data_IF_766169290339
#
_entry.id   IF_766169290339
#
_cell.length_a   1.000
_cell.length_b   1.000
_cell.length_c   1.000
_cell.angle_alpha   90.00
_cell.angle_beta   90.00
_cell.angle_gamma   90.00
#
_symmetry.space_group_name_H-M   'P 1'
#
loop_
_entity.id
_entity.type
_entity.pdbx_description
1 polymer ?
#
# COMPACT_ATOMS: atom_id res chain seq x y z
N UNK A 1 -21.04 10.68 56.40
CA UNK A 1 -20.90 11.23 54.83
C UNK A 1 -20.51 10.52 54.61
N UNK A 2 -21.68 10.32 53.35
CA UNK A 2 -20.48 9.07 52.55
C UNK A 2 -20.08 9.85 51.58
N UNK A 3 -19.10 9.20 50.88
CA UNK A 3 -18.46 9.98 49.63
C UNK A 3 -18.38 8.83 48.70
N UNK A 4 -19.22 9.23 47.37
CA UNK A 4 -19.48 8.39 46.31
C UNK A 4 -17.99 8.77 45.18
N UNK A 5 -17.15 7.79 45.04
CA UNK A 5 -16.28 8.00 43.73
C UNK A 5 -17.15 7.28 42.52
N UNK A 6 -17.37 7.78 41.65
CA UNK A 6 -17.52 7.52 40.24
C UNK A 6 -16.28 6.70 39.50
N UNK A 7 -16.06 5.62 39.13
CA UNK A 7 -14.90 5.61 38.38
C UNK A 7 -15.42 5.49 36.95
N UNK A 8 -15.26 6.39 36.41
CA UNK A 8 -15.15 6.21 34.59
C UNK A 8 -14.13 5.76 34.34
N UNK A 9 -14.62 4.48 33.54
CA UNK A 9 -13.93 3.84 32.80
C UNK A 9 -13.71 4.38 31.23
N UNK A 10 -12.61 5.40 31.25
CA UNK A 10 -12.74 4.97 29.70
C UNK A 10 -12.06 4.15 29.06
N UNK A 11 -13.24 3.57 28.13
CA UNK A 11 -13.60 2.73 26.99
C UNK A 11 -12.09 3.54 25.85
N UNK A 12 -11.10 2.74 25.75
CA UNK A 12 -10.40 3.36 24.53
C UNK A 12 -10.95 2.50 23.81
N UNK A 13 -11.35 3.42 22.67
CA UNK A 13 -11.59 2.33 21.34
C UNK A 13 -9.88 2.35 21.08
N UNK A 14 -9.70 1.34 20.71
CA UNK A 14 -8.13 1.22 19.99
C UNK A 14 -8.87 0.88 18.66
N UNK A 15 -8.64 1.87 18.12
CA UNK A 15 -8.64 1.97 16.57
C UNK A 15 -7.44 0.69 16.00
N UNK A 16 -7.82 -0.13 15.88
CA UNK A 16 -6.99 -1.68 15.21
C UNK A 16 -7.34 -1.11 13.58
N UNK A 17 -5.76 -0.27 13.62
CA UNK A 17 -5.63 0.17 12.02
C UNK A 17 -6.16 -1.49 11.23
N UNK A 18 -6.32 -1.28 10.10
CA UNK A 18 -6.36 -2.44 9.42
C UNK A 18 -4.72 -2.65 8.87
N UNK A 19 -4.66 -4.10 9.03
CA UNK A 19 -3.23 -3.76 8.86
C UNK A 19 -3.20 -4.31 7.34
N UNK A 20 -3.26 -3.46 6.28
CA UNK A 20 -2.32 -3.08 5.22
C UNK A 20 -1.04 -3.34 5.03
N UNK A 21 -1.18 -5.05 4.50
CA UNK A 21 0.69 -4.84 4.62
C UNK A 21 1.38 -5.60 5.73
N UNK A 22 1.29 -6.93 6.06
CA UNK A 22 2.21 -7.07 7.34
C UNK A 22 3.95 -6.59 6.51
N UNK A 23 4.27 -5.60 7.43
CA UNK A 23 6.23 -5.01 6.95
C UNK A 23 6.67 -6.14 5.93
N UNK A 24 7.27 -6.11 4.61
CA UNK A 24 7.58 -7.39 4.11
C UNK A 24 9.03 -7.25 4.86
N UNK A 25 9.73 -7.65 6.02
CA UNK A 25 10.40 -7.85 6.59
C UNK A 25 11.75 -9.09 6.31
N UNK A 26 11.38 -9.59 5.45
CA UNK A 26 11.84 -10.38 4.28
C UNK A 26 11.11 -11.35 3.63
N UNK A 27 11.37 -11.78 2.59
CA UNK A 27 10.94 -12.50 1.30
C UNK A 27 11.75 -13.45 1.07
N UNK A 28 10.94 -14.65 0.64
CA UNK A 28 11.69 -15.54 -0.05
C UNK A 28 11.89 -15.47 -1.19
N UNK A 29 13.62 -15.51 -1.96
CA UNK A 29 14.13 -15.91 -3.30
C UNK A 29 13.01 -16.48 -4.41
N UNK A 30 12.59 -18.11 -3.50
CA UNK A 30 11.91 -18.65 -4.34
C UNK A 30 10.55 -18.31 -4.46
N UNK A 31 9.76 -17.29 -3.72
CA UNK A 31 8.54 -17.54 -3.69
C UNK A 31 8.02 -16.27 -4.55
N UNK A 32 6.89 -16.58 -5.34
CA UNK A 32 6.30 -15.81 -6.23
C UNK A 32 6.55 -14.89 -6.41
N UNK A 33 6.69 -13.67 -5.69
CA UNK A 33 6.99 -12.61 -5.31
C UNK A 33 8.53 -12.48 -5.60
N UNK A 34 9.55 -12.98 -4.65
CA UNK A 34 10.49 -13.32 -4.72
C UNK A 34 11.56 -13.47 -6.38
N UNK A 35 10.89 -14.40 -6.80
CA UNK A 35 10.81 -14.73 -8.49
C UNK A 35 10.39 -13.35 -9.38
N UNK A 36 9.35 -12.36 -9.10
CA UNK A 36 8.94 -11.59 -9.85
C UNK A 36 9.74 -10.73 -9.73
N UNK A 37 10.41 -10.51 -8.89
CA UNK A 37 10.63 -8.89 -8.51
C UNK A 37 12.69 -9.41 -9.08
N UNK A 38 12.95 -10.80 -9.18
CA UNK A 38 14.27 -11.02 -9.75
C UNK A 38 13.98 -10.87 -10.76
N UNK A 39 12.86 -11.48 -12.00
CA UNK A 39 12.61 -11.26 -13.45
C UNK A 39 12.61 -10.13 -13.79
N UNK A 40 12.23 -9.12 -12.81
CA UNK A 40 12.35 -7.53 -13.09
C UNK A 40 13.72 -6.61 -12.57
N UNK A 41 14.57 -7.67 -11.99
CA UNK A 41 16.07 -6.96 -11.51
C UNK A 41 16.80 -6.95 -12.74
N UNK A 42 17.54 -5.45 -12.63
CA UNK A 42 18.35 -5.20 -14.20
C UNK A 42 19.29 -6.69 -14.45
N UNK A 43 19.15 -7.05 -15.89
CA UNK A 43 19.59 -8.06 -16.55
C UNK A 43 20.77 -7.28 -17.40
N UNK A 44 22.15 -8.07 -16.97
CA UNK A 44 23.21 -8.11 -18.08
C UNK A 44 22.92 -8.62 -19.67
N UNK A 45 22.26 -10.19 -19.72
CA UNK A 45 22.20 -11.01 -20.51
C UNK A 45 20.72 -10.77 -21.07
N UNK A 46 20.46 -10.49 -22.63
CA UNK A 46 18.87 -10.20 -22.78
C UNK A 46 18.46 -11.77 -23.48
N UNK A 47 17.79 -12.76 -23.50
CA UNK A 47 17.11 -13.28 -24.20
C UNK A 47 16.77 -15.37 -23.74
N UNK A 48 17.12 -15.54 -22.62
CA UNK A 48 17.10 -16.91 -22.18
C UNK A 48 16.35 -17.19 -21.11
N UNK A 49 15.69 -18.12 -20.92
CA UNK A 49 14.67 -18.47 -19.85
C UNK A 49 15.75 -19.17 -18.78
N UNK A 50 15.42 -18.01 -17.52
CA UNK A 50 16.30 -17.63 -16.62
C UNK A 50 16.29 -18.73 -15.71
N UNK A 51 17.02 -19.44 -15.30
CA UNK A 51 16.66 -20.33 -13.86
C UNK A 51 17.10 -19.68 -13.01
N UNK A 52 16.45 -19.23 -11.89
CA UNK A 52 16.62 -18.69 -11.15
C UNK A 52 16.81 -19.50 -9.60
N UNK A 53 17.33 -20.87 -9.86
CA UNK A 53 17.50 -21.89 -8.72
C UNK A 53 18.57 -21.93 -7.68
N UNK A 54 19.62 -20.59 -8.64
CA UNK A 54 20.83 -20.63 -8.00
C UNK A 54 20.63 -19.78 -6.80
N UNK A 55 19.36 -18.85 -6.85
CA UNK A 55 18.70 -17.60 -5.83
C UNK A 55 17.99 -18.60 -4.45
N UNK A 56 17.76 -20.10 -5.06
CA UNK A 56 17.19 -20.62 -3.93
C UNK A 56 18.00 -21.11 -2.67
N UNK A 57 17.10 -20.79 -1.60
CA UNK A 57 18.08 -20.35 -0.26
C UNK A 57 18.29 -18.98 -0.19
N UNK A 58 17.95 -18.00 -0.21
CA UNK A 58 18.12 -16.87 -0.71
C UNK A 58 16.76 -16.14 -0.22
N UNK A 59 16.81 -14.64 0.58
CA UNK A 59 15.66 -13.89 0.92
C UNK A 59 16.18 -12.83 0.73
N UNK A 60 15.70 -11.74 0.14
CA UNK A 60 15.29 -10.51 0.11
C UNK A 60 14.60 -9.15 0.70
N UNK A 61 15.52 -8.96 1.41
CA UNK A 61 15.51 -7.51 1.91
C UNK A 61 15.92 -5.71 1.74
N UNK A 62 14.37 -5.25 2.17
CA UNK A 62 14.75 -3.75 1.68
C UNK A 62 15.67 -3.13 2.33
N UNK A 63 16.38 -2.47 1.75
CA UNK A 63 17.79 -1.75 2.14
C UNK A 63 17.29 -0.46 1.89
N UNK A 64 16.55 0.27 1.43
CA UNK A 64 16.02 1.30 1.34
C UNK A 64 15.53 1.98 -0.23
N UNK A 65 15.02 3.44 -0.93
CA UNK A 65 15.26 3.89 -1.95
C UNK A 65 15.26 5.16 -1.99
N UNK A 66 15.78 5.49 -3.36
CA UNK A 66 16.25 6.79 -3.32
C UNK A 66 15.78 7.97 -4.76
N UNK A 67 15.58 8.68 -4.64
CA UNK A 67 15.42 9.49 -5.77
C UNK A 67 16.84 10.06 -6.71
N UNK A 68 16.99 10.17 -7.52
CA UNK A 68 17.80 10.53 -8.48
C UNK A 68 17.19 11.18 -9.72
N UNK A 69 17.55 12.40 -10.15
CA UNK A 69 17.44 13.32 -10.99
C UNK A 69 17.96 13.17 -12.55
N UNK A 70 17.27 12.82 -13.45
CA UNK A 70 17.34 12.16 -15.13
C UNK A 70 16.74 13.40 -15.97
N UNK A 71 17.19 13.09 -17.07
CA UNK A 71 16.63 13.82 -17.94
C UNK A 71 15.66 12.78 -18.49
N UNK A 72 14.40 13.82 -18.64
CA UNK A 72 12.86 13.04 -19.36
C UNK A 72 13.33 12.81 -20.41
N UNK A 73 12.96 11.59 -20.79
CA UNK A 73 13.15 11.17 -22.45
C UNK A 73 12.24 11.30 -23.16
N UNK A 74 10.86 11.69 -22.33
CA UNK A 74 9.48 11.38 -23.02
C UNK A 74 8.98 13.19 -23.00
N UNK A 75 10.04 13.98 -23.07
CA UNK A 75 9.67 15.53 -23.08
C UNK A 75 10.09 15.83 -24.41
N UNK A 76 8.95 16.03 -24.80
CA UNK A 76 8.92 16.36 -26.18
C UNK A 76 8.33 17.57 -26.91
N UNK A 77 7.54 18.18 -25.57
CA UNK A 77 6.89 19.06 -25.13
C UNK A 77 7.61 20.82 -24.90
N UNK A 78 7.02 21.92 -24.61
CA UNK A 78 7.94 23.01 -24.17
C UNK A 78 7.25 23.36 -22.93
N UNK A 79 5.83 22.45 -22.23
CA UNK A 79 5.37 22.67 -20.86
C UNK A 79 6.05 21.27 -20.45
N UNK A 80 6.39 20.68 -21.26
CA UNK A 80 6.73 18.51 -20.39
C UNK A 80 8.14 19.12 -19.63
N UNK A 81 8.15 18.50 -18.62
CA UNK A 81 8.92 18.15 -17.24
C UNK A 81 10.58 17.75 -17.76
N UNK A 82 11.53 18.84 -18.41
CA UNK A 82 12.78 18.12 -18.81
C UNK A 82 13.45 17.07 -17.91
N UNK A 83 13.53 17.15 -16.38
CA UNK A 83 14.35 16.82 -15.66
C UNK A 83 13.13 15.92 -14.53
N UNK A 84 12.79 14.71 -14.54
CA UNK A 84 11.99 13.81 -14.18
C UNK A 84 12.82 13.27 -13.22
N UNK A 85 12.29 13.09 -11.58
CA UNK A 85 12.89 12.41 -10.95
C UNK A 85 12.52 10.56 -10.43
N UNK A 86 13.65 9.86 -10.71
CA UNK A 86 13.61 8.74 -11.39
C UNK A 86 13.81 7.81 -9.80
N UNK A 87 12.53 6.94 -9.55
CA UNK A 87 13.05 6.66 -8.37
C UNK A 87 13.31 5.22 -8.18
N UNK A 88 14.14 4.68 -7.25
CA UNK A 88 14.81 3.91 -7.36
C UNK A 88 14.98 2.90 -6.13
N UNK A 89 14.31 1.49 -6.11
CA UNK A 89 14.49 0.72 -4.57
C UNK A 89 15.94 -0.11 -4.65
N UNK A 90 16.62 -0.10 -3.72
CA UNK A 90 17.67 -1.25 -3.49
C UNK A 90 17.13 -2.37 -1.88
N UNK A 91 17.15 -3.21 -2.66
CA UNK A 91 17.52 -4.87 -1.80
C UNK A 91 18.37 -5.32 -1.88
N UNK A 92 18.49 -6.23 -1.07
CA UNK A 92 19.55 -6.80 -0.69
C UNK A 92 19.19 -8.66 -0.90
N UNK A 93 19.93 -9.37 -0.81
CA UNK A 93 19.81 -11.03 -1.42
C UNK A 93 20.54 -11.37 0.04
N UNK A 94 20.11 -12.22 1.04
CA UNK A 94 20.78 -12.43 1.87
C UNK A 94 20.60 -14.33 2.22
N UNK A 95 21.42 -14.70 2.28
CA UNK A 95 21.26 -16.22 2.59
C UNK A 95 20.00 -16.38 3.46
N UNK A 96 18.85 -17.28 3.12
CA UNK A 96 17.94 -17.58 4.25
C UNK A 96 18.29 -17.82 5.52
N UNK A 97 19.20 -19.18 6.06
CA UNK A 97 19.59 -19.36 7.16
C UNK A 97 20.49 -18.43 7.95
N UNK A 98 20.86 -17.40 7.25
CA UNK A 98 21.22 -16.84 8.33
C UNK A 98 21.09 -15.14 8.16
N UNK A 99 19.60 -14.68 7.23
CA UNK A 99 19.09 -13.42 7.15
C UNK A 99 18.16 -13.09 8.18
N UNK A 100 18.78 -12.26 9.15
CA UNK A 100 18.26 -11.30 10.64
C UNK A 100 17.09 -10.57 9.97
N UNK A 101 15.88 -10.63 10.18
CA UNK A 101 14.73 -10.11 9.87
C UNK A 101 14.47 -8.73 10.67
N UNK A 102 15.19 -8.59 11.57
CA UNK A 102 15.33 -7.34 12.61
C UNK A 102 16.63 -6.77 12.71
N UNK A 103 17.55 -7.23 11.48
CA UNK A 103 18.41 -6.27 11.63
C UNK A 103 18.08 -5.83 9.45
N UNK A 104 18.34 -4.24 9.63
CA UNK A 104 17.72 -3.34 8.55
C UNK A 104 18.99 -3.67 7.14
N UNK A 105 20.31 -4.13 7.25
CA UNK A 105 20.83 -5.00 6.27
C UNK A 105 20.88 -6.39 6.35
N UNK A 106 19.65 -7.07 6.91
CA UNK A 106 19.28 -8.52 6.62
C UNK A 106 21.00 -9.57 6.85
N UNK A 107 21.94 -9.48 6.48
CA UNK A 107 22.97 -10.41 6.62
C UNK A 107 24.19 -9.13 6.15
N UNK A 108 25.52 -10.22 6.79
CA UNK A 108 26.83 -8.84 6.44
C UNK A 108 27.66 -9.69 6.01
N UNK A 109 27.38 -10.81 5.18
CA UNK A 109 28.36 -11.53 4.43
C UNK A 109 27.42 -12.78 3.65
N UNK A 110 27.94 -12.96 2.31
CA UNK A 110 27.32 -13.46 1.04
C UNK A 110 25.98 -12.63 0.48
N UNK A 111 25.73 -11.63 0.32
CA UNK A 111 25.23 -10.84 0.30
C UNK A 111 25.47 -10.18 -1.46
N UNK A 112 24.00 -10.03 -2.18
CA UNK A 112 24.14 -9.22 -3.47
C UNK A 112 23.50 -8.09 -2.81
N UNK A 113 23.75 -6.73 -3.62
CA UNK A 113 23.00 -5.77 -3.48
C UNK A 113 22.32 -5.47 -4.88
N UNK A 114 20.73 -5.19 -4.59
CA UNK A 114 20.26 -4.95 -5.99
C UNK A 114 19.86 -3.87 -6.63
N UNK A 115 19.43 -2.96 -7.48
CA UNK A 115 18.76 -1.83 -7.55
C UNK A 115 17.68 -2.02 -8.61
N UNK A 116 16.53 -1.31 -8.78
CA UNK A 116 15.42 -1.68 -9.03
C UNK A 116 15.01 -0.14 -9.65
N UNK A 117 13.77 -0.35 -10.84
CA UNK A 117 12.70 1.05 -10.25
C UNK A 117 12.08 0.86 -9.28
N UNK A 118 11.53 1.79 -8.28
CA UNK A 118 10.43 1.85 -7.49
C UNK A 118 8.95 1.20 -8.25
N UNK A 119 8.48 1.38 -8.73
CA UNK A 119 7.08 1.33 -9.74
C UNK A 119 6.98 -0.77 -9.62
N UNK A 120 8.29 -0.88 -10.31
CA UNK A 120 8.42 -2.49 -10.16
C UNK A 120 8.51 -3.36 -9.05
N UNK A 121 9.04 -2.63 -8.14
CA UNK A 121 9.17 -3.06 -6.27
C UNK A 121 7.64 -2.91 -6.09
N UNK A 122 7.15 -2.00 -6.22
CA UNK A 122 5.61 -1.62 -5.50
C UNK A 122 5.02 -2.91 -6.57
N UNK A 123 4.88 -3.18 -7.96
CA UNK A 123 3.54 -3.66 -8.26
C UNK A 123 4.09 -5.72 -8.17
N UNK A 124 5.55 -5.77 -7.79
CA UNK A 124 5.76 -6.86 -6.95
C UNK A 124 5.24 -7.02 -6.07
N UNK A 125 5.30 -6.36 -4.93
CA UNK A 125 4.84 -6.20 -3.54
C UNK A 125 3.30 -5.98 -3.36
N UNK A 126 2.53 -5.48 -4.29
CA UNK A 126 1.19 -5.37 -4.24
C UNK A 126 0.47 -6.51 -4.72
N UNK A 127 0.94 -7.04 -5.80
CA UNK A 127 0.68 -8.51 -6.38
C UNK A 127 1.16 -9.53 -5.41
N UNK A 128 2.05 -9.45 -4.18
CA UNK A 128 2.59 -10.34 -3.60
C UNK A 128 1.05 -10.28 -2.21
N UNK A 129 1.13 -9.09 -1.94
CA UNK A 129 -0.10 -9.38 -0.61
C UNK A 129 -1.60 -9.29 -1.08
N UNK A 130 -1.51 -8.95 -2.43
CA UNK A 130 -2.84 -9.49 -3.34
C UNK A 130 -3.40 -11.04 -2.92
N UNK A 131 -2.07 -12.04 -3.76
CA UNK A 131 -2.45 -13.18 -3.51
C UNK A 131 -1.91 -14.16 -1.75
N UNK A 132 -1.44 -13.08 -0.94
CA UNK A 132 -2.02 -13.09 0.43
C UNK A 132 -3.20 -13.09 1.18
N UNK A 133 -3.76 -11.94 0.75
CA UNK A 133 -4.93 -11.24 0.87
C UNK A 133 -6.37 -12.65 0.72
N UNK A 134 -5.82 -12.90 -0.78
CA UNK A 134 -7.23 -13.77 -1.48
C UNK A 134 -6.47 -15.52 -0.36
N UNK A 135 -5.66 -15.70 -0.41
CA UNK A 135 -5.06 -16.99 0.64
C UNK A 135 -5.95 -17.10 1.86
N UNK A 136 -5.70 -15.52 2.54
CA UNK A 136 -6.00 -15.33 3.84
C UNK A 136 -7.46 -15.62 3.94
N UNK A 137 -8.36 -14.96 2.51
CA UNK A 137 -9.73 -14.90 2.54
C UNK A 137 -10.74 -16.25 2.77
N UNK A 138 -9.68 -17.02 1.36
CA UNK A 138 -10.16 -18.35 1.15
C UNK A 138 -9.80 -19.22 2.37
N UNK A 139 -8.79 -18.67 3.07
CA UNK A 139 -8.89 -19.88 4.55
C UNK A 139 -9.62 -19.40 5.37
N UNK A 140 -10.37 -18.38 5.88
CA UNK A 140 -11.08 -17.78 6.66
C UNK A 140 -12.54 -18.41 6.45
N UNK A 141 -12.95 -18.25 5.16
CA UNK A 141 -14.20 -18.87 4.45
C UNK A 141 -14.26 -20.15 4.73
N UNK A 142 -13.29 -21.19 4.51
CA UNK A 142 -13.46 -22.52 4.31
C UNK A 142 -12.90 -23.03 5.56
N UNK A 143 -12.40 -22.64 6.38
CA UNK A 143 -11.39 -22.90 7.88
C UNK A 143 -12.33 -22.55 9.05
N UNK A 144 -12.39 -21.12 9.27
CA UNK A 144 -12.89 -20.69 10.44
C UNK A 144 -14.60 -20.04 10.29
N UNK A 145 -14.86 -19.48 9.69
CA UNK A 145 -16.00 -18.79 8.96
C UNK A 145 -16.96 -20.30 8.58
N UNK A 146 -17.72 -20.87 9.78
CA UNK A 146 -18.96 -21.62 9.55
C UNK A 146 -20.01 -20.98 8.75
N UNK A 147 -20.20 -20.92 7.35
CA UNK A 147 -21.20 -20.13 7.12
C UNK A 147 -21.47 -20.96 5.94
N UNK A 148 -21.39 -22.35 6.02
CA UNK A 148 -22.05 -23.19 4.89
C UNK A 148 -23.37 -23.45 5.50
N UNK A 149 -24.45 -23.48 4.66
CA UNK A 149 -25.90 -23.52 5.04
C UNK A 149 -26.18 -24.80 4.95
N UNK A 150 -26.76 -25.57 6.64
CA UNK A 150 -26.74 -26.68 6.95
C UNK A 150 -28.25 -27.04 7.46
N UNK A 151 -28.17 -28.20 7.91
CA UNK A 151 -29.65 -28.46 8.49
C UNK A 151 -29.63 -28.34 10.05
N UNK A 152 -28.73 -27.66 10.62
CA UNK A 152 -28.36 -26.66 11.99
C UNK A 152 -29.07 -25.60 11.79
N UNK A 153 -29.04 -24.77 10.71
CA UNK A 153 -28.96 -23.10 10.62
C UNK A 153 -30.89 -23.32 10.93
N UNK A 154 -30.99 -22.07 11.57
CA UNK A 154 -32.39 -21.50 11.36
C UNK A 154 -32.75 -21.19 10.09
N UNK A 155 -34.20 -20.80 9.44
CA UNK A 155 -35.06 -20.14 8.59
C UNK A 155 -34.41 -18.77 8.21
N UNK A 156 -34.01 -18.16 9.33
CA UNK A 156 -33.12 -16.73 9.16
C UNK A 156 -31.93 -16.57 8.97
N UNK A 157 -31.45 -17.77 8.80
CA UNK A 157 -29.86 -17.76 8.73
C UNK A 157 -29.47 -17.15 7.15
N UNK A 158 -28.41 -16.03 7.03
CA UNK A 158 -27.73 -15.43 6.10
C UNK A 158 -27.02 -15.61 5.90
N UNK A 159 -26.23 -16.09 5.05
CA UNK A 159 -24.40 -16.58 4.71
C UNK A 159 -23.43 -15.19 4.63
N UNK A 160 -24.24 -14.21 3.71
CA UNK A 160 -23.72 -13.09 3.41
C UNK A 160 -22.80 -12.00 5.02
N UNK A 161 -24.39 -12.02 5.45
CA UNK A 161 -24.40 -11.67 7.28
C UNK A 161 -23.26 -12.75 7.80
N UNK A 162 -23.51 -13.76 7.98
CA UNK A 162 -22.06 -14.25 8.96
C UNK A 162 -20.74 -14.58 8.63
N UNK A 163 -20.66 -14.09 6.78
CA UNK A 163 -19.20 -14.31 6.27
C UNK A 163 -18.48 -12.84 6.34
N UNK A 164 -19.28 -11.75 6.33
CA UNK A 164 -19.15 -10.50 6.75
C UNK A 164 -18.63 -10.42 8.57
N UNK A 165 -19.71 -10.64 9.33
CA UNK A 165 -19.44 -10.72 10.97
C UNK A 165 -17.97 -11.83 11.32
N UNK A 166 -17.94 -12.74 10.47
CA UNK A 166 -16.62 -13.24 10.67
C UNK A 166 -15.36 -13.02 10.06
N UNK A 167 -15.75 -12.11 8.62
CA UNK A 167 -14.34 -11.14 8.29
C UNK A 167 -14.21 -9.78 9.40
N UNK A 168 -15.32 -9.53 9.98
CA UNK A 168 -15.12 -8.14 11.02
C UNK A 168 -14.58 -8.74 12.21
N UNK A 169 -14.41 -9.71 12.44
CA UNK A 169 -14.36 -10.81 14.12
C UNK A 169 -13.25 -10.75 13.94
N UNK A 170 -12.79 -10.98 12.51
CA UNK A 170 -10.82 -11.71 12.30
C UNK A 170 -10.50 -9.96 11.78
N UNK A 171 -10.85 -8.86 11.70
CA UNK A 171 -9.92 -7.39 11.40
C UNK A 171 -9.60 -7.73 9.49
N UNK A 172 -10.50 -8.04 8.74
CA UNK A 172 -10.08 -8.37 7.27
C UNK A 172 -11.46 -8.13 6.42
N UNK A 173 -12.69 -7.33 7.24
CA UNK A 173 -13.61 -6.98 6.35
C UNK A 173 -13.21 -6.11 5.25
N UNK A 174 -12.42 -5.07 5.43
CA UNK A 174 -12.33 -4.05 3.85
C UNK A 174 -11.42 -5.02 3.19
N UNK A 175 -10.64 -6.35 3.29
CA UNK A 175 -9.61 -6.89 2.51
C UNK A 175 -10.78 -7.88 1.49
N UNK A 176 -11.76 -8.71 2.40
CA UNK A 176 -12.47 -10.22 2.03
C UNK A 176 -14.06 -9.26 2.17
N UNK A 177 -14.56 -8.76 2.44
CA UNK A 177 -15.88 -8.34 2.42
C UNK A 177 -16.37 -6.89 1.13
N UNK A 178 -16.73 -7.86 0.17
CA UNK A 178 -17.10 -7.16 -1.13
C UNK A 178 -18.15 -6.03 -0.66
N UNK A 179 -19.00 -5.89 0.19
CA UNK A 179 -19.91 -4.82 0.56
C UNK A 179 -20.50 -5.51 2.33
N UNK A 180 -20.75 -4.33 2.49
CA UNK A 180 -21.44 -4.40 4.52
C UNK A 180 -22.34 -4.83 4.13
N UNK A 181 -23.08 -6.03 4.08
CA UNK A 181 -25.06 -6.52 4.44
C UNK A 181 -25.55 -5.82 5.53
N UNK A 182 -25.60 -5.02 6.40
CA UNK A 182 -26.11 -4.28 7.44
C UNK A 182 -26.35 -2.85 6.32
N UNK A 183 -25.61 -2.30 5.48
CA UNK A 183 -25.88 -0.97 4.63
C UNK A 183 -26.57 -1.43 3.98
N UNK A 184 -28.26 -1.04 3.64
CA UNK A 184 -28.62 -1.06 2.39
C UNK A 184 -28.57 0.24 1.46
N UNK A 185 -27.62 1.20 1.81
CA UNK A 185 -27.35 2.63 1.14
C UNK A 185 -26.25 2.03 0.01
N UNK A 186 -26.65 1.95 -1.53
CA UNK A 186 -26.15 1.69 -2.65
C UNK A 186 -24.88 2.51 -2.76
N UNK A 187 -24.24 3.19 -2.06
CA UNK A 187 -23.27 4.24 -2.05
C UNK A 187 -21.90 2.88 -1.87
N UNK A 188 -21.64 2.46 -2.82
CA UNK A 188 -20.25 1.75 -2.71
C UNK A 188 -19.31 3.54 -2.35
N UNK A 189 -18.75 2.78 -0.95
CA UNK A 189 -17.53 3.78 -0.44
C UNK A 189 -16.26 3.23 -1.84
N UNK A 190 -16.13 4.33 -2.48
CA UNK A 190 -14.94 4.21 -3.49
C UNK A 190 -13.26 3.86 -2.34
N UNK A 191 -12.94 2.50 -2.51
CA UNK A 191 -12.23 2.23 -1.53
C UNK A 191 -11.11 2.77 -2.23
N UNK A 192 -9.97 3.28 -1.50
CA UNK A 192 -8.21 3.61 -1.69
C UNK A 192 -7.75 2.57 -2.58
N UNK A 193 -7.58 2.56 -3.79
CA UNK A 193 -6.76 1.29 -4.45
C UNK A 193 -5.57 1.91 -4.04
N UNK A 194 -4.77 0.97 -3.64
CA UNK A 194 -2.87 1.72 -3.34
C UNK A 194 -2.56 1.19 -5.23
N UNK A 195 -2.77 0.77 -5.87
CA UNK A 195 -2.60 -0.07 -7.58
C UNK A 195 -2.56 1.20 -8.35
N UNK A 196 -3.55 2.24 -8.42
CA UNK A 196 -4.11 2.76 -9.38
C UNK A 196 -2.62 4.21 -8.70
N UNK A 197 -2.45 4.07 -8.14
CA UNK A 197 -1.53 5.50 -7.24
C UNK A 197 0.35 5.01 -7.07
N UNK A 198 0.97 3.68 -7.67
CA UNK A 198 1.97 3.17 -7.23
C UNK A 198 2.84 4.36 -9.01
N UNK A 199 1.95 4.01 -10.03
CA UNK A 199 2.36 5.12 -10.81
C UNK A 199 2.05 6.39 -10.47
N UNK A 200 2.27 7.90 -10.81
CA UNK A 200 1.95 8.76 -10.48
C UNK A 200 0.91 9.06 -11.19
N UNK A 201 -0.77 9.59 -10.39
CA UNK A 201 -1.70 8.96 -11.11
C UNK A 201 -2.65 10.37 -10.52
N UNK A 202 -3.14 10.72 -11.55
CA UNK A 202 -4.38 12.36 -11.27
C UNK A 202 -4.91 11.20 -10.10
N UNK A 203 -5.16 12.50 -9.06
CA UNK A 203 -6.15 12.24 -7.94
C UNK A 203 -7.28 13.96 -8.37
N UNK A 204 -8.58 13.28 -7.81
CA UNK A 204 -9.62 13.75 -7.49
C UNK A 204 -10.37 14.06 -6.41
N UNK A 205 -9.87 15.45 -5.99
CA UNK A 205 -10.45 15.40 -5.04
C UNK A 205 -11.89 15.24 -4.40
N UNK A 206 -12.76 14.56 -3.39
CA UNK A 206 -13.88 14.54 -3.15
C UNK A 206 -15.31 15.82 -3.69
N UNK A 207 -15.81 15.77 -4.01
CA UNK A 207 -16.70 16.55 -3.92
C UNK A 207 -17.74 16.57 -2.91
N UNK A 208 -17.25 17.38 -1.77
CA UNK A 208 -17.59 17.56 -0.40
C UNK A 208 -18.53 18.81 -0.32
N UNK A 209 -19.70 19.15 -0.09
CA UNK A 209 -20.89 20.01 -0.38
C UNK A 209 -20.41 21.28 0.62
N UNK A 210 -19.41 21.59 1.29
CA UNK A 210 -18.83 22.80 1.83
C UNK A 210 -18.32 23.36 0.79
N UNK A 211 -17.96 22.42 -0.89
CA UNK A 211 -17.06 23.15 -1.99
C UNK A 211 -17.95 24.12 -2.03
N UNK A 212 -19.25 23.78 -2.13
CA UNK A 212 -20.07 25.44 -2.74
C UNK A 212 -19.52 26.64 -2.35
N UNK A 213 -18.88 26.70 -1.22
CA UNK A 213 -19.03 28.16 -0.93
C UNK A 213 -17.20 28.65 -1.51
N UNK A 214 -16.70 27.49 -1.44
CA UNK A 214 -14.90 27.74 -2.14
C UNK A 214 -14.94 27.68 -3.36
N UNK A 215 -15.58 27.20 -4.32
CA UNK A 215 -15.47 26.73 -5.88
C UNK A 215 -16.14 28.34 -6.50
N UNK A 216 -16.51 29.28 -5.70
CA UNK A 216 -16.02 30.31 -6.18
C UNK A 216 -15.36 31.55 -6.00
N UNK A 217 -14.30 30.92 -5.42
CA UNK A 217 -13.21 31.65 -6.05
C UNK A 217 -11.94 30.73 -6.07
N UNK A 218 -12.01 30.05 -6.72
CA UNK A 218 -10.84 29.20 -7.16
C UNK A 218 -11.06 28.80 -9.23
N UNK A 219 -11.61 29.82 -9.88
CA UNK A 219 -11.88 30.26 -11.08
C UNK A 219 -10.65 30.47 -11.82
N UNK A 220 -9.31 30.61 -11.31
CA UNK A 220 -8.09 31.40 -12.13
C UNK A 220 -7.47 30.80 -12.14
N UNK A 221 -7.20 29.37 -11.35
CA UNK A 221 -6.23 28.89 -11.46
C UNK A 221 -6.32 26.83 -11.18
N UNK A 222 -7.22 25.74 -11.88
CA UNK A 222 -7.40 24.61 -11.95
C UNK A 222 -6.65 23.77 -10.97
N UNK A 223 -5.62 23.92 -10.18
CA UNK A 223 -4.64 22.95 -9.62
C UNK A 223 -5.14 21.47 -9.59
N UNK A 224 -4.22 20.89 -10.53
CA UNK A 224 -4.27 19.50 -11.11
C UNK A 224 -3.26 18.72 -9.75
N UNK A 225 -4.21 17.65 -8.98
CA UNK A 225 -3.17 17.29 -8.35
C UNK A 225 -2.97 15.34 -8.55
N UNK A 226 -1.39 15.12 -7.98
CA UNK A 226 -1.39 13.64 -8.49
C UNK A 226 -1.77 13.07 -6.97
N UNK A 227 -1.54 11.62 -6.82
CA UNK A 227 -0.73 10.84 -5.90
C UNK A 227 0.08 9.64 -6.67
N UNK A 228 1.44 9.53 -5.86
CA UNK A 228 2.36 9.02 -6.15
C UNK A 228 3.30 8.49 -5.04
N UNK A 229 3.83 7.76 -5.29
CA UNK A 229 5.13 6.79 -4.10
C UNK A 229 6.27 7.78 -4.10
N UNK A 230 6.51 8.18 -2.89
CA UNK A 230 8.26 8.54 -2.78
C UNK A 230 8.61 8.06 -1.62
N UNK A 231 9.98 8.28 -1.79
CA UNK A 231 10.86 7.74 -0.57
C UNK A 231 11.29 8.89 0.71
N UNK A 232 11.33 7.98 1.48
CA UNK A 232 11.45 9.30 3.21
C UNK A 232 12.80 9.64 2.59
N UNK A 233 12.91 10.27 3.28
CA UNK A 233 14.60 11.36 3.17
C UNK A 233 15.70 10.54 3.86
N UNK A 234 15.32 9.80 4.45
CA UNK A 234 16.28 8.91 5.25
C UNK A 234 16.61 7.37 4.26
N UNK A 235 15.81 7.58 3.07
CA UNK A 235 15.70 6.50 2.37
C UNK A 235 15.16 4.99 2.79
N UNK A 236 15.11 4.81 4.06
CA UNK A 236 14.34 3.53 4.70
C UNK A 236 12.98 3.17 4.59
N UNK A 237 12.17 4.31 4.01
CA UNK A 237 10.85 3.85 4.04
C UNK A 237 10.16 5.01 2.62
N UNK A 238 8.72 4.07 2.09
CA UNK A 238 8.07 4.69 1.16
C UNK A 238 6.90 4.78 1.52
N UNK A 239 6.44 6.12 1.09
CA UNK A 239 5.38 6.86 1.65
C UNK A 239 4.29 7.22 0.32
N UNK A 240 3.15 7.64 0.83
CA UNK A 240 2.30 8.13 -0.49
C UNK A 240 2.53 9.17 -0.38
N UNK A 241 2.38 10.63 -1.67
CA UNK A 241 2.24 12.19 -1.42
C UNK A 241 1.33 12.75 -2.42
N UNK A 242 1.12 13.57 -2.03
CA UNK A 242 0.48 14.81 -2.83
C UNK A 242 1.24 15.45 -3.83
N UNK A 243 1.08 15.96 -5.19
CA UNK A 243 1.72 16.38 -5.92
C UNK A 243 1.22 17.17 -6.68
N UNK A 244 2.03 18.51 -7.64
CA UNK A 244 0.99 19.10 -8.68
C UNK A 244 1.38 19.10 -9.77
N UNK A 245 2.21 17.95 -10.01
CA UNK A 245 2.64 17.35 -11.41
C UNK A 245 2.18 16.01 -11.73
N UNK A 246 2.30 15.85 -13.09
CA UNK A 246 2.14 14.23 -13.53
C UNK A 246 3.40 12.89 -12.83
N UNK A 247 4.37 14.22 -12.80
CA UNK A 247 6.05 13.44 -12.76
C UNK A 247 5.88 12.35 -10.97
N UNK A 248 5.36 13.69 -10.37
CA UNK A 248 5.44 13.22 -8.56
C UNK A 248 6.76 13.72 -8.18
N UNK A 249 7.34 14.90 -9.04
CA UNK A 249 8.26 15.62 -8.39
C UNK A 249 8.04 16.46 -7.22
N UNK A 250 6.94 17.76 -7.38
CA UNK A 250 6.60 18.58 -6.72
C UNK A 250 5.71 18.66 -5.87
N UNK A 251 5.49 18.56 -4.37
CA UNK A 251 4.93 18.52 -3.39
C UNK A 251 3.91 19.42 -3.07
N UNK A 252 2.37 18.97 -3.17
CA UNK A 252 1.49 20.10 -3.05
C UNK A 252 1.52 20.90 -2.13
N UNK A 253 2.39 20.61 -0.69
CA UNK A 253 2.09 21.11 0.34
C UNK A 253 3.82 20.88 1.49
N UNK A 254 4.60 21.70 2.17
CA UNK A 254 5.63 21.10 2.74
C UNK A 254 5.62 19.65 3.43
N UNK A 255 5.03 19.53 3.71
CA UNK A 255 4.58 18.23 4.69
C UNK A 255 4.27 16.74 3.54
N UNK A 256 4.82 17.03 2.21
CA UNK A 256 4.38 15.58 1.66
C UNK A 256 3.45 15.58 0.52
N UNK A 257 2.12 16.56 1.05
CA UNK A 257 0.95 16.63 0.29
C UNK A 257 -0.14 16.30 1.24
N UNK A 258 0.08 15.94 2.15
CA UNK A 258 -0.68 15.45 3.50
C UNK A 258 -1.99 16.31 4.36
N UNK A 259 -0.95 17.56 4.66
CA UNK A 259 -1.91 18.10 4.96
C UNK A 259 -2.76 18.86 4.33
N UNK A 260 -2.44 18.87 2.95
CA UNK A 260 -3.63 19.67 1.97
C UNK A 260 -4.45 18.56 1.28
N UNK A 261 -3.85 16.97 1.59
CA UNK A 261 -4.96 15.89 0.78
C UNK A 261 -5.97 15.91 1.94
N UNK A 262 -5.59 16.12 3.52
CA UNK A 262 -6.55 15.79 4.54
C UNK A 262 -7.61 17.40 4.77
N UNK A 263 -7.16 18.20 4.31
CA UNK A 263 -8.17 19.29 4.09
C UNK A 263 -8.85 19.29 2.96
N UNK A 264 -8.66 18.53 1.61
CA UNK A 264 -9.29 17.90 0.90
C UNK A 264 -10.73 17.09 0.77
N UNK A 265 -10.09 16.14 0.99
CA UNK A 265 -10.67 14.53 1.55
C UNK A 265 -11.20 14.65 2.45
N UNK A 266 -10.55 15.03 3.84
CA UNK A 266 -11.57 15.29 5.05
C UNK A 266 -11.13 13.99 5.90
N UNK A 267 -10.16 13.41 5.31
CA UNK A 267 -9.40 11.81 6.12
C UNK A 267 -7.98 12.29 5.98
N UNK A 268 -7.16 11.13 6.36
CA UNK A 268 -6.30 11.04 6.57
C UNK A 268 -5.26 10.42 5.54
N UNK A 269 -4.12 10.89 4.99
CA UNK A 269 -3.74 10.46 3.58
C UNK A 269 -3.26 8.74 3.58
N UNK A 270 -4.20 7.63 2.88
CA UNK A 270 -3.63 6.48 3.80
C UNK A 270 -2.02 6.15 2.91
N UNK A 271 -0.69 5.67 3.84
CA UNK A 271 0.75 5.58 3.96
C UNK A 271 1.16 7.23 3.62
N UNK A 272 0.04 7.94 4.05
CA UNK A 272 1.19 9.07 4.01
C UNK A 272 1.72 8.79 5.45
N UNK A 273 1.86 8.47 6.54
CA UNK A 273 2.89 8.62 7.76
C UNK A 273 2.93 6.91 7.89
N UNK A 274 2.23 5.89 7.21
CA UNK A 274 3.19 4.53 7.17
C UNK A 274 3.75 4.63 6.15
N UNK A 275 4.80 3.38 6.25
CA UNK A 275 5.35 3.19 4.55
C UNK A 275 4.38 2.11 4.17
N UNK A 276 4.93 2.10 3.13
CA UNK A 276 3.86 0.78 2.20
C UNK A 276 4.74 -0.28 2.42
#
# INVERSE_FOLDING_TARGET
MKFLVALLTLATAAATMPIYGAPMKSVKADSKMGQNLLSKARKLEQNDEVDFTWVSGYSLKFQGCHHVSQWNEEADGEDDVRIQTKRLVRFRLCPSDYCAVEDAGGCNSGYGDYIIDMNVYLDAYIESVNDYNEYRCEYLQNNVCDCEDDDGKGDDFDRDICEYDCYVANGVEDICADNNPYNDDEEEEEKFELEEYMECARWEAPDNNNRRRRRRKLEEDEVEYFLGPYCAEQGGAIFLGLFTDETCTTFADDYGGTELYQTLAGEEMPYGASSI
#
